data_IF_810328509087
#
_entry.id   IF_810328509087
#
_cell.length_a   1.000
_cell.length_b   1.000
_cell.length_c   1.000
_cell.angle_alpha   90.00
_cell.angle_beta   90.00
_cell.angle_gamma   90.00
#
_symmetry.space_group_name_H-M   'P 1'
#
loop_
_entity.id
_entity.type
_entity.pdbx_description
1 polymer ?
#
# COMPACT_ATOMS: atom_id res chain seq x y z
N UNK A 1 8.09 17.39 25.80
CA UNK A 1 7.65 17.23 24.82
C UNK A 1 6.85 16.31 24.50
N UNK A 2 5.65 16.09 24.04
CA UNK A 2 4.37 15.21 23.65
C UNK A 2 5.51 15.13 22.42
N UNK A 3 5.53 13.99 22.25
CA UNK A 3 5.89 12.91 20.80
C UNK A 3 4.76 13.26 19.62
N UNK A 4 4.51 14.25 19.02
CA UNK A 4 3.09 14.10 18.15
C UNK A 4 3.73 13.24 17.20
N UNK A 5 2.38 11.63 17.30
CA UNK A 5 1.98 10.31 16.73
C UNK A 5 2.15 10.98 15.30
N UNK A 6 2.31 10.87 13.76
CA UNK A 6 1.92 10.88 13.02
C UNK A 6 1.50 9.26 12.64
N UNK A 7 -0.55 9.56 11.86
CA UNK A 7 -0.84 8.42 11.29
C UNK A 7 -0.15 8.15 9.88
N UNK A 8 0.39 6.51 9.66
CA UNK A 8 0.70 6.45 8.24
C UNK A 8 -0.81 5.30 8.19
N UNK A 9 -0.54 5.73 7.08
CA UNK A 9 -1.63 4.42 5.94
C UNK A 9 -0.57 3.55 5.17
N UNK A 10 -0.89 1.96 5.19
CA UNK A 10 0.12 0.94 4.60
C UNK A 10 -0.61 0.08 3.80
N UNK A 11 -0.16 0.16 2.55
CA UNK A 11 -0.78 -0.83 1.82
C UNK A 11 0.03 -2.52 2.13
N UNK A 12 -0.28 -3.49 1.60
CA UNK A 12 0.21 -4.83 1.58
C UNK A 12 -0.51 -6.08 0.49
N UNK A 13 0.48 -6.49 -0.22
CA UNK A 13 0.37 -7.34 -1.22
C UNK A 13 1.47 -8.42 -1.74
N UNK A 14 0.47 -9.64 -1.85
CA UNK A 14 1.42 -11.13 -1.67
C UNK A 14 0.98 -11.63 -3.11
N UNK A 15 1.77 -12.60 -3.85
CA UNK A 15 1.04 -13.01 -4.70
C UNK A 15 1.96 -14.42 -4.81
N UNK A 16 3.23 -14.42 -3.87
CA UNK A 16 4.44 -15.72 -4.22
C UNK A 16 4.79 -15.97 -2.73
N UNK A 17 4.82 -17.61 -2.57
CA UNK A 17 4.88 -18.06 -1.50
C UNK A 17 6.50 -17.44 -0.88
N UNK A 18 6.56 -16.91 0.57
CA UNK A 18 7.84 -16.41 0.94
C UNK A 18 8.30 -17.78 2.00
N UNK A 19 9.45 -17.04 2.95
CA UNK A 19 10.30 -17.43 3.92
C UNK A 19 9.02 -17.28 5.55
N UNK A 20 7.81 -16.91 5.04
CA UNK A 20 6.50 -16.42 5.94
C UNK A 20 5.40 -17.69 5.52
N UNK A 21 5.50 -18.29 4.67
CA UNK A 21 4.48 -19.64 3.88
C UNK A 21 3.81 -18.45 2.54
N UNK A 22 2.46 -19.05 2.47
CA UNK A 22 1.92 -19.03 1.52
C UNK A 22 1.80 -17.58 1.15
N UNK A 23 0.84 -16.91 0.37
CA UNK A 23 0.58 -15.02 0.20
C UNK A 23 0.22 -14.77 1.18
N UNK A 24 -1.29 -15.37 1.81
CA UNK A 24 -2.00 -15.28 3.14
C UNK A 24 -1.57 -15.20 4.00
N UNK A 25 -0.53 -16.28 4.36
CA UNK A 25 0.62 -16.21 5.40
C UNK A 25 1.51 -14.97 5.87
N UNK A 26 1.94 -15.07 4.34
CA UNK A 26 3.05 -13.94 4.21
C UNK A 26 2.31 -12.48 4.86
N UNK A 27 1.37 -12.03 4.13
CA UNK A 27 0.45 -11.02 4.49
C UNK A 27 0.55 -11.05 5.66
N UNK A 28 -0.43 -12.01 6.16
CA UNK A 28 -0.77 -11.72 7.63
C UNK A 28 0.23 -11.82 8.90
N UNK A 29 1.58 -12.04 8.35
CA UNK A 29 2.83 -11.93 9.50
C UNK A 29 3.43 -10.92 9.20
N UNK A 30 3.57 -10.22 7.73
CA UNK A 30 3.68 -8.92 7.84
C UNK A 30 3.10 -8.07 8.35
N UNK A 31 1.29 -7.92 8.81
CA UNK A 31 0.25 -6.85 9.39
C UNK A 31 1.01 -7.41 10.89
N UNK A 32 1.31 -8.28 11.29
CA UNK A 32 1.74 -8.45 12.42
C UNK A 32 3.38 -7.91 12.78
N UNK A 33 3.68 -7.86 11.86
CA UNK A 33 5.47 -6.58 11.94
C UNK A 33 4.92 -5.68 12.22
N UNK A 34 3.93 -4.90 11.02
CA UNK A 34 3.49 -3.62 11.20
C UNK A 34 2.77 -3.00 12.25
N UNK A 35 1.64 -4.14 12.97
CA UNK A 35 1.38 -3.95 14.65
C UNK A 35 2.27 -3.82 15.25
N UNK A 36 3.20 -4.32 15.61
CA UNK A 36 4.39 -4.73 16.62
C UNK A 36 5.42 -3.34 16.58
N UNK A 37 5.50 -2.44 15.41
CA UNK A 37 5.78 -1.11 15.43
C UNK A 37 4.94 -0.04 15.76
N UNK A 38 3.61 -0.15 15.63
CA UNK A 38 2.59 0.94 15.49
C UNK A 38 2.63 1.35 18.14
N UNK A 39 3.22 2.23 17.90
CA UNK A 39 3.25 3.43 19.12
C UNK A 39 2.54 3.07 19.86
N UNK A 40 1.10 3.30 19.82
CA UNK A 40 -0.06 3.15 20.42
C UNK A 40 -1.12 2.08 19.69
N UNK A 41 -2.11 2.96 18.50
CA UNK A 41 -3.18 2.24 18.38
C UNK A 41 -2.52 1.46 16.73
N UNK A 42 -3.20 0.57 16.21
CA UNK A 42 -3.65 0.19 14.99
C UNK A 42 -4.71 -0.72 14.15
N UNK A 43 -5.34 -0.19 12.96
CA UNK A 43 -6.72 -0.66 12.70
C UNK A 43 -5.66 -1.30 11.28
N UNK A 44 -6.27 -2.28 11.00
CA UNK A 44 -6.19 -3.43 10.24
C UNK A 44 -7.51 -4.12 8.95
N UNK A 45 -7.70 -3.64 7.62
CA UNK A 45 -8.74 -4.42 7.24
C UNK A 45 -8.30 -5.82 7.02
N UNK A 46 -9.61 -6.29 6.66
CA UNK A 46 -9.71 -7.99 6.31
C UNK A 46 -8.49 -8.14 5.02
N UNK A 47 -8.47 -9.37 5.14
CA UNK A 47 -7.80 -10.03 3.48
C UNK A 47 -8.51 -9.93 2.74
N UNK A 48 -7.98 -9.27 1.39
CA UNK A 48 -8.72 -9.27 0.06
C UNK A 48 -7.76 -10.25 -0.78
N UNK A 49 -8.95 -10.66 -1.94
CA UNK A 49 -8.10 -11.12 -2.93
C UNK A 49 -8.36 -10.51 -4.24
N UNK A 50 -7.44 -10.44 -5.51
CA UNK A 50 -7.72 -10.04 -6.31
C UNK A 50 -6.77 -10.64 -7.81
N UNK A 51 -7.39 -10.81 -8.88
CA UNK A 51 -6.90 -11.23 -9.88
C UNK A 51 -5.45 -10.74 -10.08
N UNK A 52 -4.03 -11.33 -10.38
CA UNK A 52 -2.59 -10.54 -11.59
C UNK A 52 -3.36 -9.76 -12.28
N UNK A 53 -2.48 -8.37 -12.71
CA UNK A 53 -2.70 -8.07 -13.61
C UNK A 53 -1.45 -8.38 -14.68
N UNK A 54 -1.73 -8.72 -16.03
CA UNK A 54 -3.00 -8.59 -16.47
C UNK A 54 -3.67 -10.16 -16.47
N UNK A 55 -4.82 -10.37 -16.33
CA UNK A 55 -5.53 -11.53 -15.75
C UNK A 55 -5.25 -12.86 -16.43
N UNK A 56 -4.62 -14.13 -15.64
CA UNK A 56 -4.09 -14.79 -15.79
C UNK A 56 -2.31 -14.91 -15.68
N UNK A 57 -1.61 -13.88 -15.33
CA UNK A 57 -0.37 -13.63 -15.72
C UNK A 57 0.61 -14.42 -14.74
N UNK A 58 -0.05 -14.93 -13.38
CA UNK A 58 0.72 -15.24 -12.48
C UNK A 58 -0.73 -16.12 -11.30
N UNK A 59 -1.00 -16.45 -10.48
CA UNK A 59 -1.32 -16.54 -8.64
C UNK A 59 -2.10 -14.98 -8.83
N UNK A 60 -2.85 -15.23 -8.08
CA UNK A 60 -4.02 -14.07 -7.22
C UNK A 60 -3.19 -13.31 -6.37
N UNK A 61 -3.27 -12.27 -6.04
CA UNK A 61 -2.32 -11.42 -5.01
C UNK A 61 -3.51 -11.69 -3.82
N UNK A 62 -3.01 -11.85 -2.52
CA UNK A 62 -3.69 -11.41 -1.63
C UNK A 62 -2.87 -9.84 -0.81
N UNK A 63 -4.13 -9.05 -0.62
CA UNK A 63 -3.67 -7.28 -0.33
C UNK A 63 -4.63 -7.10 0.82
N UNK A 64 -3.91 -6.15 2.00
CA UNK A 64 -4.58 -5.50 2.68
C UNK A 64 -4.24 -4.07 3.08
N UNK A 65 -4.63 -3.41 4.19
CA UNK A 65 -4.10 -2.01 4.84
C UNK A 65 -4.11 -2.15 5.80
N UNK A 66 -3.49 -1.46 6.85
CA UNK A 66 -3.00 -0.88 8.31
C UNK A 66 -3.21 0.81 8.11
N UNK A 67 -4.12 1.17 8.97
CA UNK A 67 -3.47 2.55 10.00
C UNK A 67 -2.71 2.35 11.29
N UNK A 68 -1.24 2.85 11.45
CA UNK A 68 -0.83 2.79 12.47
C UNK A 68 -0.19 4.34 12.95
N UNK A 69 0.27 4.23 14.74
CA UNK A 69 0.71 5.69 15.03
C UNK A 69 2.12 5.28 14.45
N UNK A 70 2.75 6.20 14.60
CA UNK A 70 4.14 6.19 14.14
C UNK A 70 5.17 7.39 15.68
N UNK A 71 5.83 7.53 15.51
CA UNK A 71 6.99 8.84 15.44
C UNK A 71 8.09 8.69 14.58
N UNK A 72 8.55 7.68 13.76
CA UNK A 72 9.28 7.72 12.78
C UNK A 72 9.11 8.57 11.78
N UNK A 73 9.93 8.77 11.18
CA UNK A 73 9.57 10.14 10.33
C UNK A 73 9.21 9.25 8.71
N UNK A 74 8.76 9.57 7.79
CA UNK A 74 8.03 9.22 6.24
C UNK A 74 9.72 7.87 6.03
N UNK A 75 10.60 8.22 5.70
CA UNK A 75 11.86 7.73 5.38
C UNK A 75 12.31 6.60 6.20
N UNK A 76 12.12 6.77 7.58
CA UNK A 76 12.80 6.00 8.22
C UNK A 76 11.73 4.78 8.43
N UNK A 77 10.34 5.04 8.50
CA UNK A 77 9.30 4.01 8.30
C UNK A 77 9.13 3.39 6.80
N UNK A 78 9.81 3.67 5.52
CA UNK A 78 9.90 2.78 4.67
C UNK A 78 11.50 2.60 4.74
N UNK A 79 12.13 2.35 5.55
CA UNK A 79 13.22 1.69 5.97
C UNK A 79 12.74 0.84 6.61
N UNK A 80 11.89 0.94 7.49
CA UNK A 80 11.36 -0.57 9.05
C UNK A 80 10.77 -1.60 7.99
N UNK A 81 9.73 -0.64 7.01
CA UNK A 81 8.88 -1.61 5.85
C UNK A 81 10.20 -2.41 4.81
N UNK A 82 11.05 -1.85 4.14
CA UNK A 82 11.93 -2.44 3.48
C UNK A 82 12.82 -3.76 4.46
N UNK A 83 12.59 -3.37 5.34
CA UNK A 83 13.25 -4.73 6.15
C UNK A 83 12.31 -5.82 6.23
N UNK A 84 11.42 -5.36 6.54
CA UNK A 84 10.00 -6.61 6.38
C UNK A 84 9.73 -7.52 5.14
N UNK A 85 10.26 -6.87 4.45
CA UNK A 85 10.22 -7.58 2.95
C UNK A 85 11.04 -7.91 2.67
N UNK A 86 12.69 -7.42 3.20
CA UNK A 86 13.58 -8.59 3.10
C UNK A 86 13.84 -9.44 3.64
N UNK A 87 13.22 -9.51 5.24
CA UNK A 87 12.95 -10.38 5.32
C UNK A 87 11.71 -11.88 5.58
N UNK A 88 10.85 -11.29 4.73
CA UNK A 88 10.03 -12.11 3.47
C UNK A 88 10.86 -12.53 2.32
N UNK A 89 12.28 -12.71 2.01
CA UNK A 89 13.08 -12.82 1.52
C UNK A 89 12.67 -12.44 -0.14
N UNK A 90 12.41 -11.47 -0.21
CA UNK A 90 11.81 -10.48 -1.54
C UNK A 90 13.03 -10.41 -2.37
N UNK A 91 12.79 -11.49 -4.03
CA UNK A 91 13.72 -11.18 -4.57
C UNK A 91 13.65 -10.38 -5.70
N UNK A 92 13.94 -9.21 -6.24
CA UNK A 92 13.48 -8.30 -7.29
C UNK A 92 14.22 -8.79 -8.83
N UNK A 93 13.41 -9.88 -9.47
CA UNK A 93 13.89 -9.76 -11.00
C UNK A 93 13.33 -9.08 -11.52
N UNK A 94 11.78 -8.73 -11.52
CA UNK A 94 11.22 -7.96 -12.52
C UNK A 94 9.75 -6.76 -12.46
N UNK A 95 9.86 -6.07 -12.96
CA UNK A 95 9.16 -4.83 -12.39
C UNK A 95 7.80 -5.33 -12.51
N UNK A 96 6.83 -5.06 -11.67
CA UNK A 96 5.48 -6.05 -12.17
C UNK A 96 5.26 -6.85 -12.28
N UNK A 97 6.42 -7.64 -12.07
CA UNK A 97 6.51 -9.22 -11.72
C UNK A 97 5.49 -9.86 -10.23
N UNK A 98 5.96 -10.93 -10.18
CA UNK A 98 5.37 -11.56 -8.99
C UNK A 98 5.98 -10.95 -7.87
N UNK A 99 5.58 -11.33 -6.51
CA UNK A 99 6.45 -10.60 -5.54
C UNK A 99 5.53 -11.38 -3.80
N UNK A 100 6.70 -11.68 -3.73
CA UNK A 100 6.43 -12.42 -2.54
C UNK A 100 6.05 -11.23 -0.93
N UNK A 101 6.55 -10.32 -1.26
CA UNK A 101 5.81 -9.12 -0.47
C UNK A 101 6.19 -8.14 -0.94
N UNK A 102 5.08 -7.16 -0.47
CA UNK A 102 5.51 -5.61 -0.99
C UNK A 102 4.42 -5.04 -0.02
N UNK A 103 5.19 -3.93 0.72
CA UNK A 103 4.18 -3.16 1.54
C UNK A 103 4.44 -1.38 1.10
N UNK A 104 3.71 -0.50 0.82
CA UNK A 104 3.60 -0.07 0.16
C UNK A 104 3.04 1.23 1.14
N UNK A 105 4.13 2.51 1.71
CA UNK A 105 3.49 3.25 2.22
C UNK A 105 2.79 4.22 1.29
N UNK A 106 1.89 4.63 1.94
CA UNK A 106 0.24 4.93 1.19
C UNK A 106 0.46 6.53 1.49
N UNK A 107 0.22 6.84 2.66
CA UNK A 107 -0.04 8.45 3.05
C UNK A 107 1.14 8.47 4.84
N UNK A 108 1.39 9.48 5.13
CA UNK A 108 1.73 9.61 6.56
C UNK A 108 1.07 11.40 6.59
N UNK A 109 -0.11 11.35 7.83
CA UNK A 109 -0.98 12.34 8.09
C UNK A 109 -1.15 12.46 6.58
N UNK A 110 -1.12 14.08 6.26
CA UNK A 110 -1.68 14.86 5.22
C UNK A 110 -0.46 15.84 4.13
N UNK A 111 0.75 15.05 4.98
CA UNK A 111 2.08 15.09 4.00
C UNK A 111 2.07 14.93 2.60
N UNK A 112 2.93 16.11 1.90
CA UNK A 112 2.81 15.86 -0.15
C UNK A 112 4.19 15.92 0.14
N UNK A 113 4.83 14.57 -0.47
CA UNK A 113 6.50 14.83 -0.32
C UNK A 113 6.77 14.50 -2.18
N UNK A 114 7.61 14.70 -2.85
CA UNK A 114 8.29 15.76 -1.62
C UNK A 114 8.30 17.14 -1.69
N UNK A 115 7.13 17.67 -2.89
CA UNK A 115 6.42 18.87 -2.85
C UNK A 115 5.61 18.32 -3.58
N UNK A 116 4.30 19.36 -3.90
CA UNK A 116 3.03 19.27 -5.25
C UNK A 116 3.28 19.14 -6.45
N UNK A 117 4.88 19.28 -6.45
CA UNK A 117 4.96 19.53 -7.85
C UNK A 117 5.25 18.13 -8.80
N UNK A 118 6.57 17.54 -7.91
CA UNK A 118 7.23 16.32 -7.81
C UNK A 118 6.22 15.18 -7.80
N UNK A 119 5.26 15.31 -6.63
CA UNK A 119 3.81 14.50 -6.94
C UNK A 119 3.11 14.35 -7.89
N UNK A 120 3.00 15.87 -8.86
CA UNK A 120 2.11 15.78 -9.90
C UNK A 120 2.84 14.60 -11.23
N UNK A 121 3.92 15.11 -11.12
CA UNK A 121 4.37 14.45 -11.92
C UNK A 121 4.66 13.14 -12.07
N UNK A 122 4.71 12.50 -10.81
CA UNK A 122 4.70 11.04 -10.39
C UNK A 122 3.44 10.55 -11.16
N UNK A 123 2.17 11.19 -10.36
CA UNK A 123 0.78 10.45 -10.71
C UNK A 123 0.56 10.75 -12.19
N UNK A 124 1.12 11.87 -12.97
CA UNK A 124 0.82 11.95 -14.25
C UNK A 124 0.94 11.20 -15.46
N UNK A 125 1.99 10.53 -14.76
CA UNK A 125 3.02 10.06 -15.88
C UNK A 125 2.67 8.90 -16.56
N UNK A 126 2.66 8.76 -18.07
CA UNK A 126 1.72 7.65 -18.65
C UNK A 126 2.01 6.37 -18.46
N UNK A 127 1.20 5.53 -18.55
CA UNK A 127 1.22 4.17 -17.98
C UNK A 127 2.52 3.44 -18.29
N UNK A 128 3.11 3.81 -19.49
CA UNK A 128 4.31 3.18 -20.14
C UNK A 128 5.48 3.68 -19.54
N UNK A 129 5.56 4.68 -19.20
CA UNK A 129 6.40 5.30 -18.44
C UNK A 129 6.72 4.83 -17.23
N UNK A 130 5.71 4.77 -16.37
CA UNK A 130 5.39 4.11 -15.03
C UNK A 130 6.16 2.94 -15.21
N UNK A 131 5.94 1.99 -15.85
CA UNK A 131 7.02 1.07 -16.29
C UNK A 131 8.04 0.89 -15.95
N UNK A 132 8.71 1.73 -16.94
CA UNK A 132 10.14 2.00 -16.74
C UNK A 132 10.66 3.00 -15.97
N UNK A 133 9.82 3.54 -15.19
CA UNK A 133 10.73 4.52 -14.29
C UNK A 133 9.75 4.13 -12.57
N UNK A 134 11.08 4.53 -11.74
CA UNK A 134 10.49 4.55 -10.17
C UNK A 134 11.14 6.09 -9.66
N UNK A 135 10.85 6.67 -9.21
CA UNK A 135 11.25 7.94 -8.39
C UNK A 135 12.42 7.51 -7.65
N UNK A 136 13.26 8.33 -7.33
CA UNK A 136 14.37 8.03 -6.85
C UNK A 136 14.63 8.75 -4.86
N UNK A 137 13.05 9.02 -4.41
CA UNK A 137 12.44 9.34 -3.33
C UNK A 137 11.67 9.20 -2.99
N UNK A 138 11.02 9.15 -1.83
CA UNK A 138 9.90 9.02 -1.36
C UNK A 138 9.24 10.20 -2.27
N UNK A 139 7.61 9.27 -2.61
CA UNK A 139 6.45 10.36 -2.98
C UNK A 139 5.31 10.23 -2.59
N UNK A 140 4.88 10.72 -1.47
CA UNK A 140 3.54 11.06 -0.31
C UNK A 140 2.49 11.62 -1.18
N UNK A 141 1.18 11.41 -0.80
CA UNK A 141 0.84 10.27 -1.07
C UNK A 141 1.26 9.34 -1.99
N UNK A 142 0.70 8.09 -1.74
CA UNK A 142 1.63 6.83 -2.96
C UNK A 142 0.97 7.65 -4.20
N UNK A 143 1.63 7.80 -5.85
CA UNK A 143 1.03 8.77 -7.09
C UNK A 143 0.13 8.18 -7.58
N UNK A 144 -0.12 6.83 -7.37
CA UNK A 144 -1.32 5.99 -8.14
C UNK A 144 -2.62 5.38 -6.52
N UNK A 145 -2.32 6.12 -5.48
CA UNK A 145 -3.58 5.58 -4.90
C UNK A 145 -4.93 5.34 -5.36
N UNK A 146 -5.26 6.58 -6.31
CA UNK A 146 -6.87 6.29 -6.63
C UNK A 146 -6.78 5.53 -7.58
N UNK A 147 -6.17 5.07 -8.56
CA UNK A 147 -6.15 3.82 -9.87
C UNK A 147 -6.11 2.51 -9.16
N UNK A 148 -6.06 2.56 -7.79
CA UNK A 148 -5.31 0.79 -7.02
C UNK A 148 -6.81 -0.06 -6.47
N UNK A 149 -8.03 -0.20 -7.21
CA UNK A 149 -8.89 -0.69 -6.44
C UNK A 149 -8.46 -1.79 -5.37
N UNK A 150 -7.51 -2.52 -5.38
CA UNK A 150 -7.01 -3.43 -4.76
C UNK A 150 -5.81 -3.12 -3.00
N UNK A 151 -6.18 -1.35 -3.49
CA UNK A 151 -5.34 -0.66 -1.74
C UNK A 151 -6.89 0.00 -1.43
N UNK A 152 -7.58 0.51 -2.04
CA UNK A 152 -8.64 1.64 -1.89
C UNK A 152 -9.79 0.79 -0.74
N UNK A 153 -10.26 -0.98 -1.31
CA UNK A 153 -11.05 -1.46 -0.67
C UNK A 153 -10.58 -2.01 0.66
N UNK A 154 -9.70 -2.22 0.84
CA UNK A 154 -9.09 -3.00 2.46
C UNK A 154 -9.12 -1.09 2.94
N UNK A 155 -8.25 -0.23 2.62
CA UNK A 155 -8.10 0.66 2.83
C UNK A 155 -9.32 1.60 3.33
N UNK A 156 -10.52 1.06 2.79
CA UNK A 156 -11.70 1.91 2.88
C UNK A 156 -11.96 1.01 4.11
N UNK A 157 -12.23 -0.06 4.89
CA UNK A 157 -12.40 -0.71 6.09
C UNK A 157 -11.45 0.12 7.29
N UNK A 158 -10.42 0.69 7.03
CA UNK A 158 -9.33 1.26 8.35
C UNK A 158 -9.82 2.68 8.02
N UNK A 159 -9.51 3.33 6.92
CA UNK A 159 -9.43 4.78 6.94
C UNK A 159 -10.94 5.56 6.11
N UNK A 160 -12.08 5.00 5.85
CA UNK A 160 -12.66 5.49 4.66
C UNK A 160 -12.82 6.67 4.84
N UNK A 161 -12.34 7.89 5.73
CA UNK A 161 -12.75 9.31 5.91
C UNK A 161 -11.65 9.86 5.56
N UNK A 162 -10.03 9.07 5.59
CA UNK A 162 -8.95 9.79 5.32
C UNK A 162 -8.87 10.59 4.10
N UNK A 163 -8.82 11.84 4.40
CA UNK A 163 -8.70 13.08 3.11
C UNK A 163 -7.48 12.80 2.36
N UNK A 164 -7.53 13.12 1.11
CA UNK A 164 -6.16 13.30 0.47
C UNK A 164 -5.91 14.46 0.21
N UNK A 165 -4.24 14.76 0.40
CA UNK A 165 -4.17 15.88 0.51
C UNK A 165 -4.23 17.04 -0.94
N UNK A 166 -3.81 16.24 -1.91
CA UNK A 166 -4.20 16.65 -3.17
C UNK A 166 -5.47 17.16 -3.71
N UNK A 167 -6.25 15.71 -3.68
CA UNK A 167 -7.45 15.71 -4.18
C UNK A 167 -9.05 16.66 -3.93
N UNK A 168 -8.92 16.34 -2.35
CA UNK A 168 -9.50 16.51 -1.39
C UNK A 168 -11.00 15.73 -1.46
N UNK A 169 -10.42 14.39 -1.66
CA UNK A 169 -11.55 13.62 -1.81
C UNK A 169 -11.03 12.61 -0.74
N UNK A 170 -11.91 11.41 0.16
CA UNK A 170 -11.80 10.82 1.11
C UNK A 170 -11.45 9.09 0.37
N UNK A 171 -10.87 8.06 1.16
CA UNK A 171 -10.56 6.91 0.44
C UNK A 171 -12.00 6.77 -0.11
N UNK A 172 -12.95 6.54 0.65
CA UNK A 172 -14.37 6.45 0.54
C UNK A 172 -14.93 6.30 -1.11
N UNK A 173 -14.87 8.26 -0.85
CA UNK A 173 -14.79 9.11 -2.32
C UNK A 173 -14.35 8.54 -3.17
N UNK A 174 -12.77 8.63 -3.53
CA UNK A 174 -11.84 7.58 -4.42
C UNK A 174 -12.38 6.56 -4.51
N UNK A 175 -12.31 5.20 -3.87
CA UNK A 175 -12.94 4.18 -3.68
C UNK A 175 -14.25 4.73 -5.13
N UNK A 176 -15.29 4.75 -4.91
CA UNK A 176 -16.38 4.95 -5.61
C UNK A 176 -16.58 5.36 -6.48
N UNK A 177 -15.50 6.03 -6.96
CA UNK A 177 -15.08 6.84 -8.26
C UNK A 177 -14.22 5.51 -9.59
N UNK A 178 -13.86 4.11 -8.82
CA UNK A 178 -13.51 3.13 -9.19
C UNK A 178 -14.47 2.86 -10.50
N UNK A 179 -13.97 1.97 -11.47
CA UNK A 179 -14.82 1.26 -12.23
C UNK A 179 -15.19 0.02 -11.39
N UNK A 180 -16.86 -0.18 -11.63
CA UNK A 180 -17.58 -1.21 -10.82
C UNK A 180 -16.78 -2.82 -10.95
N UNK A 181 -16.35 -2.94 -12.16
CA UNK A 181 -15.43 -4.26 -12.03
C UNK A 181 -14.26 -4.68 -11.84
N UNK A 182 -13.54 -3.04 -11.13
CA UNK A 182 -12.12 -3.43 -10.72
C UNK A 182 -12.68 -3.57 -9.31
N UNK A 183 -13.63 -2.90 -8.88
CA UNK A 183 -14.33 -2.96 -7.20
C UNK A 183 -14.66 -4.40 -7.10
N UNK A 184 -15.42 -5.26 -7.88
CA UNK A 184 -15.37 -6.64 -8.24
C UNK A 184 -15.20 -7.65 -7.60
N UNK A 185 -13.64 -7.00 -8.58
CA UNK A 185 -12.37 -8.00 -8.20
C UNK A 185 -11.82 -8.28 -7.41
N UNK A 186 -12.29 -7.12 -6.62
CA UNK A 186 -11.19 -7.40 -5.12
C UNK A 186 -12.59 -7.84 -3.97
N UNK A 187 -11.95 -9.59 -4.05
CA UNK A 187 -12.61 -10.37 -2.99
C UNK A 187 -12.53 -10.20 -1.67
N UNK A 188 -13.36 -10.28 -0.84
CA UNK A 188 -12.93 -10.46 0.98
C UNK A 188 -12.52 -12.05 0.99
N UNK A 189 -11.80 -12.55 1.71
CA UNK A 189 -11.48 -13.29 2.12
C UNK A 189 -11.59 -13.88 3.41
N UNK A 190 -12.56 -15.13 3.66
CA UNK A 190 -13.25 -15.92 4.79
C UNK A 190 -11.84 -16.55 5.47
#
# INVERSE_FOLDING_TARGET
MTNNLSLALIAFGSNENSIFGDPRETVQKAMKFVADMSVKHHYSSDLYRNPAFPKGAGPDFFNAAMVINTNLSPDELLVELHKIESEAHRVRDKRWGQRTLDLDLIAVDALVLPDVLTYSYWRDLALADQQAQAPDRLVLPHPRLQDRSFVLVPLCDVAPNWVHPVFGKTVREMRNALPPEELESVVRVD
#
